data_IF_161656031953
#
_entry.id   IF_161656031953
#
_cell.length_a   1.000
_cell.length_b   1.000
_cell.length_c   1.000
_cell.angle_alpha   90.00
_cell.angle_beta   90.00
_cell.angle_gamma   90.00
#
_symmetry.space_group_name_H-M   'P 1'
#
loop_
_entity.id
_entity.type
_entity.pdbx_description
1 polymer ?
#
# COMPACT_ATOMS: atom_id res chain seq x y z
N UNK A 1 0.92 18.96 21.77
CA UNK A 1 1.86 18.24 22.49
C UNK A 1 3.29 18.34 21.57
N UNK A 2 4.10 18.11 21.95
CA UNK A 2 5.26 18.93 21.19
C UNK A 2 5.72 17.23 20.56
N UNK A 3 5.44 17.75 18.93
CA UNK A 3 5.73 16.24 18.10
C UNK A 3 7.39 16.20 18.09
N UNK A 4 8.37 15.92 18.94
CA UNK A 4 9.64 15.32 18.42
C UNK A 4 9.36 14.58 17.73
N UNK A 5 10.79 15.09 16.42
CA UNK A 5 10.64 14.33 15.03
C UNK A 5 11.26 12.89 15.35
N UNK A 6 10.82 11.63 14.61
CA UNK A 6 11.24 10.19 14.92
C UNK A 6 12.39 10.32 14.32
N UNK A 7 12.83 9.34 15.75
CA UNK A 7 14.51 9.41 15.30
C UNK A 7 15.19 8.44 14.21
N UNK A 8 15.81 8.86 13.34
CA UNK A 8 16.25 8.05 12.16
C UNK A 8 16.63 6.60 12.23
N UNK A 9 17.02 6.30 13.48
CA UNK A 9 16.82 4.76 13.54
C UNK A 9 15.41 4.40 13.38
N UNK A 10 14.18 4.71 13.92
CA UNK A 10 12.98 4.28 13.79
C UNK A 10 12.48 4.67 12.33
N UNK A 11 12.95 5.62 11.80
CA UNK A 11 12.45 5.86 10.53
C UNK A 11 13.07 4.21 9.81
N UNK A 12 14.61 4.01 9.96
CA UNK A 12 15.03 2.82 8.79
C UNK A 12 14.10 1.79 9.19
N UNK A 13 13.16 1.40 10.57
CA UNK A 13 12.77 0.29 10.60
C UNK A 13 11.14 0.43 10.38
N UNK A 14 10.66 1.76 10.11
CA UNK A 14 9.34 2.22 9.60
C UNK A 14 9.94 1.93 7.58
N UNK A 15 10.74 2.18 7.12
CA UNK A 15 10.89 2.21 5.73
C UNK A 15 11.16 0.30 5.30
N UNK A 16 12.10 -0.06 6.27
CA UNK A 16 12.34 -1.61 6.27
C UNK A 16 10.67 -2.30 6.15
N UNK A 17 9.93 -1.68 6.80
CA UNK A 17 8.33 -2.22 6.88
C UNK A 17 7.39 -2.03 5.82
N UNK A 18 8.04 -0.58 5.29
CA UNK A 18 7.05 -0.11 3.52
C UNK A 18 8.00 -1.01 2.36
N UNK A 19 9.19 -1.38 2.46
CA UNK A 19 9.88 -1.55 1.14
C UNK A 19 9.60 -3.20 0.99
N UNK A 20 9.18 -3.89 2.25
CA UNK A 20 9.54 -5.42 2.30
C UNK A 20 8.24 -5.54 3.22
N UNK A 21 7.22 -5.40 3.17
CA UNK A 21 5.45 -5.38 3.86
C UNK A 21 5.87 -6.80 3.60
N UNK A 22 5.57 -7.62 2.32
CA UNK A 22 5.35 -8.71 1.99
C UNK A 22 5.79 -9.69 2.41
N UNK A 23 7.24 -9.80 3.02
CA UNK A 23 7.84 -10.90 3.71
C UNK A 23 7.69 -11.02 4.71
N UNK A 24 7.93 -11.92 5.50
CA UNK A 24 7.73 -13.35 6.52
C UNK A 24 8.64 -11.59 8.08
N UNK A 25 8.54 -10.63 7.88
CA UNK A 25 8.44 -9.72 8.78
C UNK A 25 8.05 -10.06 10.05
N UNK A 26 8.80 -9.95 11.26
CA UNK A 26 8.16 -10.18 12.70
C UNK A 26 8.69 -8.64 13.25
N UNK A 27 7.94 -8.08 14.68
CA UNK A 27 8.35 -7.44 14.95
C UNK A 27 9.93 -7.22 15.46
N UNK A 28 10.63 -8.20 15.87
CA UNK A 28 12.15 -8.56 16.09
C UNK A 28 12.88 -8.09 14.93
N UNK A 29 12.42 -8.07 13.90
CA UNK A 29 13.36 -6.94 12.39
C UNK A 29 13.25 -5.99 12.31
N UNK A 30 12.12 -5.81 12.81
CA UNK A 30 11.73 -3.97 12.43
C UNK A 30 12.75 -3.39 13.72
N UNK A 31 12.81 -4.57 15.41
CA UNK A 31 13.41 -3.48 16.37
C UNK A 31 14.71 -4.20 16.06
N UNK A 32 15.57 -4.90 15.09
CA UNK A 32 16.77 -4.96 14.55
C UNK A 32 17.62 -4.24 13.64
N UNK A 33 16.61 -3.39 13.04
CA UNK A 33 16.78 -2.13 11.83
C UNK A 33 16.73 -1.05 12.68
N UNK A 34 16.13 -0.97 13.50
CA UNK A 34 16.46 0.21 14.93
C UNK A 34 18.14 0.14 15.74
N UNK A 35 17.67 -1.15 15.60
CA UNK A 35 19.40 -1.26 16.93
C UNK A 35 18.58 -1.28 18.39
N UNK A 36 17.57 -1.50 18.41
CA UNK A 36 16.72 -1.41 19.80
C UNK A 36 15.95 -2.96 19.86
N UNK A 37 15.86 -3.21 21.25
CA UNK A 37 15.52 -4.79 21.70
C UNK A 37 14.12 -4.48 21.57
N UNK A 38 12.97 -5.44 21.30
CA UNK A 38 11.82 -5.71 20.36
C UNK A 38 11.31 -5.00 21.84
N UNK A 39 10.63 -4.60 23.13
CA UNK A 39 10.04 -4.68 23.55
C UNK A 39 10.17 -2.65 23.85
N UNK A 40 11.34 -2.12 24.09
CA UNK A 40 11.92 -0.95 23.80
C UNK A 40 11.31 -0.22 22.46
N UNK A 41 11.81 -0.77 21.48
CA UNK A 41 11.38 -0.46 19.68
C UNK A 41 9.99 -0.23 20.16
N UNK A 42 9.15 -1.44 20.10
CA UNK A 42 7.26 -1.32 20.09
C UNK A 42 7.27 -0.22 21.17
N UNK A 43 7.75 0.49 22.20
CA UNK A 43 6.92 1.34 23.07
C UNK A 43 7.80 2.97 22.24
N UNK A 44 9.04 2.99 21.66
CA UNK A 44 9.45 3.96 21.29
C UNK A 44 8.89 4.05 19.85
N UNK A 45 8.32 3.07 18.77
CA UNK A 45 7.68 3.51 17.70
C UNK A 45 6.04 3.52 17.53
N UNK A 46 5.91 3.30 18.80
CA UNK A 46 3.80 3.66 19.28
C UNK A 46 4.45 5.30 19.69
N UNK A 47 5.18 5.45 20.35
CA UNK A 47 5.28 6.46 20.67
C UNK A 47 5.43 8.07 19.85
N UNK A 48 5.92 7.78 18.75
CA UNK A 48 6.94 8.33 17.60
C UNK A 48 5.91 7.95 16.47
N UNK A 49 4.80 7.20 16.31
CA UNK A 49 3.94 6.71 14.72
C UNK A 49 2.96 6.75 15.02
N UNK A 50 2.14 6.88 16.52
CA UNK A 50 0.69 6.36 16.87
C UNK A 50 0.07 5.28 16.98
N UNK A 51 1.33 3.82 16.16
CA UNK A 51 0.54 2.88 16.59
C UNK A 51 1.43 2.28 16.54
N UNK A 52 1.34 0.51 16.80
CA UNK A 52 2.43 -0.21 17.21
C UNK A 52 2.69 -1.43 16.25
N UNK A 53 4.27 -1.36 16.02
CA UNK A 53 4.63 -1.65 14.64
C UNK A 53 3.98 -3.32 14.22
N UNK A 54 3.51 -3.84 14.87
CA UNK A 54 2.54 -5.28 14.21
C UNK A 54 1.28 -4.30 13.57
N UNK A 55 0.58 -3.38 14.38
CA UNK A 55 -0.86 -2.65 13.42
C UNK A 55 0.07 -1.88 12.18
N UNK A 56 0.86 -1.24 12.61
CA UNK A 56 1.21 -0.69 11.08
C UNK A 56 1.61 -1.51 10.00
N UNK A 57 2.78 -2.52 10.48
CA UNK A 57 2.82 -3.63 9.66
C UNK A 57 1.81 -4.10 8.77
N UNK A 58 0.20 -4.07 9.58
CA UNK A 58 -0.77 -4.95 9.09
C UNK A 58 -1.29 -3.99 8.47
N UNK A 59 -1.87 -2.89 8.51
CA UNK A 59 -2.13 -1.57 8.02
C UNK A 59 -1.73 -1.43 6.79
N UNK A 60 -0.13 -1.74 6.25
CA UNK A 60 0.54 -1.56 5.29
C UNK A 60 0.24 -2.54 4.46
N UNK A 61 0.51 -3.42 4.62
CA UNK A 61 -0.38 -4.94 4.13
C UNK A 61 -1.89 -4.98 3.33
N UNK A 62 -2.66 -4.36 4.18
CA UNK A 62 -4.17 -4.50 3.62
C UNK A 62 -4.14 -2.92 2.56
N UNK A 63 -3.58 -2.30 2.94
CA UNK A 63 -3.55 -0.71 2.10
C UNK A 63 -3.01 -1.52 0.28
N UNK A 64 -2.03 -2.20 0.73
CA UNK A 64 -1.25 -2.97 -0.88
C UNK A 64 -2.46 -4.04 -0.87
N UNK A 65 -3.05 -4.24 -0.52
CA UNK A 65 -4.15 -5.81 -1.04
C UNK A 65 -5.47 -5.12 -1.59
N UNK A 66 -5.51 -3.59 -0.75
CA UNK A 66 -6.75 -3.28 -1.46
C UNK A 66 -5.99 -2.41 -3.04
N UNK A 67 -4.69 -2.03 -2.81
CA UNK A 67 -4.63 -1.80 -4.45
C UNK A 67 -4.54 -3.08 -5.28
N UNK A 68 -4.29 -3.80 -4.98
CA UNK A 68 -3.74 -5.27 -5.43
C UNK A 68 -5.34 -5.57 -5.90
N UNK A 69 -6.32 -5.75 -5.04
CA UNK A 69 -7.92 -6.02 -5.67
C UNK A 69 -8.24 -5.43 -6.58
N UNK A 70 -7.73 -3.76 -6.82
CA UNK A 70 -8.41 -2.70 -7.71
C UNK A 70 -7.39 -2.59 -8.55
N UNK A 71 -6.21 -3.36 -8.97
CA UNK A 71 -5.27 -2.78 -9.94
C UNK A 71 -5.27 -4.40 -10.85
N UNK A 72 -5.67 -6.01 -10.19
CA UNK A 72 -5.78 -7.11 -10.63
C UNK A 72 -6.93 -7.95 -10.55
N UNK A 73 -6.65 -8.76 -11.39
CA UNK A 73 -7.89 -10.08 -11.62
C UNK A 73 -7.61 -11.17 -10.52
N UNK A 74 -6.50 -10.75 -9.59
CA UNK A 74 -5.94 -12.09 -8.75
C UNK A 74 -6.78 -12.58 -7.60
N UNK A 75 -7.30 -14.02 -7.15
CA UNK A 75 -7.98 -13.98 -6.07
C UNK A 75 -7.75 -13.51 -4.99
N UNK A 76 -8.93 -13.68 -3.69
CA UNK A 76 -8.62 -13.08 -2.47
C UNK A 76 -7.50 -13.62 -1.87
N UNK A 77 -7.32 -15.32 -2.20
CA UNK A 77 -6.27 -15.79 -1.68
C UNK A 77 -4.89 -15.30 -2.18
N UNK A 78 -4.70 -14.94 -3.63
CA UNK A 78 -3.64 -14.64 -4.12
C UNK A 78 -3.40 -13.64 -3.62
N UNK A 79 -3.73 -12.27 -3.08
CA UNK A 79 -3.69 -10.76 -2.80
C UNK A 79 -3.31 -11.30 -1.25
N UNK A 80 -3.77 -12.04 -0.42
CA UNK A 80 -3.72 -12.33 1.23
C UNK A 80 -2.14 -12.68 0.66
N UNK A 81 -1.92 -13.66 -0.09
CA UNK A 81 -0.23 -14.51 0.01
C UNK A 81 0.41 -13.39 -0.57
N UNK A 82 0.47 -12.52 -1.47
CA UNK A 82 1.51 -11.31 -2.45
C UNK A 82 1.68 -10.19 -0.96
N UNK A 83 0.48 -10.09 0.07
CA UNK A 83 0.87 -9.07 0.62
C UNK A 83 1.44 -9.95 2.24
N UNK A 84 2.02 -11.05 1.95
CA UNK A 84 2.51 -11.72 3.06
C UNK A 84 1.54 -11.64 4.43
N UNK A 85 0.52 -11.95 4.03
CA UNK A 85 -0.96 -12.70 4.94
C UNK A 85 -0.85 -14.31 4.88
N UNK A 86 -0.92 -14.84 6.04
CA UNK A 86 -0.67 -16.14 5.91
C UNK A 86 -2.39 -16.97 6.03
N UNK A 87 -2.93 -16.54 6.57
CA UNK A 87 -4.44 -16.73 6.80
C UNK A 87 -5.78 -16.04 5.48
N UNK A 88 -6.02 -16.63 5.20
CA UNK A 88 -7.34 -15.76 4.29
C UNK A 88 -8.66 -15.47 5.16
N UNK A 89 -9.06 -16.37 6.22
CA UNK A 89 -10.22 -15.84 7.32
C UNK A 89 -9.37 -14.72 7.87
N UNK A 90 -8.01 -14.32 8.38
CA UNK A 90 -7.36 -13.46 9.19
C UNK A 90 -7.53 -12.35 8.53
N UNK A 91 -7.06 -12.50 7.47
CA UNK A 91 -7.13 -11.43 6.47
C UNK A 91 -8.10 -10.67 5.54
N UNK A 92 -9.62 -11.77 5.43
CA UNK A 92 -10.69 -10.81 5.09
C UNK A 92 -11.40 -10.41 6.62
N UNK A 93 -10.98 -10.43 8.17
CA UNK A 93 -11.39 -9.70 9.20
C UNK A 93 -10.68 -8.57 9.19
N UNK A 94 -9.70 -8.95 8.72
CA UNK A 94 -8.99 -7.55 9.07
C UNK A 94 -8.86 -6.75 8.11
N UNK A 95 -9.55 -6.97 6.91
CA UNK A 95 -9.33 -6.00 5.82
C UNK A 95 -11.00 -5.71 5.98
N UNK A 96 -11.96 -6.68 6.22
CA UNK A 96 -13.36 -5.95 6.82
C UNK A 96 -13.24 -4.96 7.85
N UNK A 97 -12.23 -5.14 9.08
CA UNK A 97 -12.39 -4.03 9.96
C UNK A 97 -12.31 -2.56 9.92
N UNK A 98 -10.97 -2.51 9.02
CA UNK A 98 -10.27 -1.70 8.12
C UNK A 98 -11.25 -0.90 7.03
N UNK A 99 -11.44 -1.28 6.27
CA UNK A 99 -12.32 -1.26 4.98
C UNK A 99 -13.38 -0.89 5.52
N UNK A 100 -14.48 -1.76 5.79
CA UNK A 100 -15.89 -1.99 6.38
C UNK A 100 -16.27 -3.15 5.66
N UNK A 101 -15.97 -3.52 4.67
CA UNK A 101 -16.51 -4.38 3.85
C UNK A 101 -15.36 -5.68 3.43
N UNK A 102 -16.11 -6.66 3.02
CA UNK A 102 -14.80 -7.56 2.45
C UNK A 102 -14.05 -7.33 1.53
N UNK A 103 -13.04 -7.89 1.63
CA UNK A 103 -12.15 -7.87 0.20
C UNK A 103 -12.87 -7.85 -1.25
N UNK A 104 -13.62 -8.64 -1.10
CA UNK A 104 -14.84 -9.32 -2.45
C UNK A 104 -15.70 -8.18 -2.74
N UNK A 105 -16.55 -7.63 -1.53
CA UNK A 105 -17.17 -6.33 -2.31
C UNK A 105 -16.46 -5.21 -2.17
N UNK A 106 -15.45 -4.82 -1.77
CA UNK A 106 -14.64 -4.11 -1.96
C UNK A 106 -14.17 -3.99 -3.81
N UNK A 107 -13.59 -5.10 -4.49
CA UNK A 107 -13.43 -5.01 -5.61
C UNK A 107 -14.74 -5.29 -6.31
N UNK A 108 -16.11 -5.26 -5.77
CA UNK A 108 -17.19 -5.45 -6.60
C UNK A 108 -17.83 -4.25 -6.58
N UNK A 109 -17.65 -3.20 -6.03
CA UNK A 109 -17.80 -1.76 -5.48
C UNK A 109 -16.82 -0.92 -6.58
N UNK A 110 -15.62 -1.24 -6.90
CA UNK A 110 -14.68 -0.93 -7.37
C UNK A 110 -13.98 -1.60 -8.10
N UNK A 111 -14.67 -2.13 -9.57
CA UNK A 111 -14.35 -2.89 -10.66
C UNK A 111 -12.91 -2.27 -11.19
N UNK A 112 -11.91 -2.58 -11.57
CA UNK A 112 -10.71 -2.70 -12.08
C UNK A 112 -11.13 -1.27 -13.45
N UNK A 113 -9.98 -0.38 -13.77
CA UNK A 113 -10.16 0.95 -14.52
C UNK A 113 -10.30 0.09 -15.64
N UNK A 114 -9.36 -1.05 -16.27
CA UNK A 114 -9.53 -1.95 -16.84
C UNK A 114 -11.12 -2.86 -17.78
N UNK A 115 -11.98 -2.74 -16.95
CA UNK A 115 -13.51 -2.69 -17.06
C UNK A 115 -14.16 -1.25 -17.46
N UNK A 116 -13.29 -0.15 -16.68
CA UNK A 116 -14.49 0.87 -17.15
C UNK A 116 -14.11 1.83 -17.77
N UNK A 117 -12.91 1.89 -18.81
CA UNK A 117 -12.33 2.86 -19.44
C UNK A 117 -13.09 2.23 -21.08
N UNK A 118 -14.53 2.93 -21.51
CA UNK A 118 -14.99 2.70 -22.65
C UNK A 118 -15.00 3.87 -22.80
N UNK A 119 -13.85 4.47 -23.40
CA UNK A 119 -13.42 5.72 -23.75
C UNK A 119 -14.30 6.31 -24.97
N UNK A 120 -15.33 7.24 -25.60
CA UNK A 120 -16.23 7.55 -26.43
C UNK A 120 -15.24 8.16 -27.24
N UNK A 121 -15.64 7.48 -28.69
CA UNK A 121 -14.37 8.12 -30.15
C UNK A 121 -14.14 9.66 -29.49
N UNK A 122 -15.33 10.33 -29.38
CA UNK A 122 -14.84 11.95 -29.70
C UNK A 122 -13.84 12.24 -28.58
N UNK A 123 -13.89 11.39 -27.30
CA UNK A 123 -13.04 12.01 -26.33
C UNK A 123 -11.16 11.49 -26.57
N UNK A 124 -11.73 10.25 -26.78
CA UNK A 124 -10.47 10.04 -27.42
C UNK A 124 -9.93 10.67 -28.54
N UNK A 125 -10.39 11.09 -29.30
CA UNK A 125 -9.89 12.37 -30.36
C UNK A 125 -9.35 13.16 -29.99
N UNK A 126 -10.39 13.85 -29.09
CA UNK A 126 -10.66 15.46 -28.73
C UNK A 126 -8.79 15.03 -27.95
N UNK A 127 -8.60 14.39 -27.09
CA UNK A 127 -7.47 14.37 -26.06
C UNK A 127 -5.78 13.74 -26.08
N UNK A 128 -6.73 13.19 -26.96
CA UNK A 128 -5.12 11.82 -27.94
C UNK A 128 -4.64 13.01 -28.66
N UNK A 129 -5.56 13.82 -29.17
CA UNK A 129 -4.44 14.06 -30.67
C UNK A 129 -3.49 14.54 -30.36
N UNK A 130 -2.41 14.20 -30.77
CA UNK A 130 -0.51 14.98 -30.50
C UNK A 130 -0.85 16.90 -30.47
N UNK A 131 -0.44 17.18 -29.89
CA UNK A 131 -0.42 18.54 -29.45
C UNK A 131 0.61 19.27 -31.05
N UNK A 132 0.67 19.61 -31.98
CA UNK A 132 1.14 20.10 -33.31
C UNK A 132 1.96 21.13 -32.76
N UNK A 133 3.39 20.38 -32.58
CA UNK A 133 4.90 20.91 -31.97
C UNK A 133 5.05 21.54 -34.14
N UNK A 134 4.20 21.99 -34.37
CA UNK A 134 4.50 22.84 -35.66
C UNK A 134 6.69 22.58 -36.00
N UNK A 135 6.41 21.98 -36.30
CA UNK A 135 7.87 21.98 -36.94
C UNK A 135 8.38 23.59 -37.82
N UNK A 136 8.62 24.24 -36.36
CA UNK A 136 9.18 25.84 -37.01
C UNK A 136 10.16 25.57 -37.01
N UNK A 137 10.96 25.26 -38.11
CA UNK A 137 11.90 25.62 -39.25
C UNK A 137 13.14 26.23 -38.38
N UNK A 138 14.10 24.83 -37.80
CA UNK A 138 15.32 25.16 -37.38
C UNK A 138 15.68 25.32 -38.63
N UNK A 139 16.04 26.07 -39.59
CA UNK A 139 16.90 26.94 -40.56
C UNK A 139 17.21 28.20 -41.29
N UNK A 140 18.27 28.69 -40.39
CA UNK A 140 18.65 29.84 -40.65
C UNK A 140 19.38 30.50 -39.88
#
# INVERSE_FOLDING_TARGET
>A
MPHVPPSRHLLRARDLADARYAEALTVGHLAAAAALSPAYFSRCFKAAFGESPHQYLLTRRLERAADLLLATDWTVADVGVAVGLRGIGSFTTSFRRMYGVTPQAYRAANPPAARHVRIPRCVAMAYGRPRNRTFREDSG
#
